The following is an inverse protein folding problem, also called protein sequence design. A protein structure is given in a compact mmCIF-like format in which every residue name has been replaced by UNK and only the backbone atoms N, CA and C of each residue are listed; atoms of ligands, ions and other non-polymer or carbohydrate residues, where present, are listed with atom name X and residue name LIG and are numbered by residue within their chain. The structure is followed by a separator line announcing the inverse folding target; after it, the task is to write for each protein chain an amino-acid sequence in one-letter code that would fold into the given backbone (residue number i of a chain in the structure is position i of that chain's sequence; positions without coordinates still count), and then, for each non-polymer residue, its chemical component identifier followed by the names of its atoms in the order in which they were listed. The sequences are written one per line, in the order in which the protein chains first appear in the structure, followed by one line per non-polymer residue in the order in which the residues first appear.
data_IF_429651722339
#
_entry.id   IF_429651722339
#
_cell.length_a   1.000
_cell.length_b   1.000
_cell.length_c   1.000
_cell.angle_alpha   90.00
_cell.angle_beta   90.00
_cell.angle_gamma   90.00
#
_symmetry.space_group_name_H-M   'P 1'
#
loop_
_entity.id
_entity.type
_entity.pdbx_description
1 polymer ?
#
# COMPACT_ATOMS: atom_id res chain seq x y z
N UNK A 1 -31.78 -23.25 52.54
CA UNK A 1 -30.32 -23.75 51.98
C UNK A 1 -30.83 -23.63 50.25
N UNK A 2 -29.70 -23.07 49.37
CA UNK A 2 -29.77 -22.86 47.77
C UNK A 2 -29.78 -24.03 47.50
N UNK A 3 -30.37 -24.67 46.20
CA UNK A 3 -30.13 -25.87 45.74
C UNK A 3 -28.99 -25.05 44.45
N UNK A 4 -27.71 -26.45 44.52
CA UNK A 4 -27.05 -25.85 43.71
C UNK A 4 -27.08 -26.07 42.27
N UNK A 5 -26.45 -24.30 41.56
CA UNK A 5 -26.79 -24.30 40.54
C UNK A 5 -26.25 -25.22 39.16
N UNK A 6 -26.85 -26.03 38.55
CA UNK A 6 -26.16 -26.57 37.54
C UNK A 6 -25.30 -25.88 36.60
N UNK A 7 -24.26 -26.64 36.60
CA UNK A 7 -23.19 -26.15 35.52
C UNK A 7 -23.88 -25.47 33.89
N UNK A 8 -23.47 -24.31 33.85
CA UNK A 8 -23.66 -24.06 32.61
C UNK A 8 -23.53 -24.67 31.34
N UNK A 9 -24.65 -24.95 30.66
CA UNK A 9 -24.44 -26.10 29.15
C UNK A 9 -23.36 -24.80 29.09
N UNK A 10 -22.10 -25.37 28.32
CA UNK A 10 -20.80 -25.15 27.51
C UNK A 10 -21.30 -24.17 26.36
N UNK A 11 -21.27 -22.99 26.26
CA UNK A 11 -22.11 -22.29 24.88
C UNK A 11 -21.14 -22.09 24.04
N UNK A 12 -21.48 -23.39 22.95
CA UNK A 12 -20.93 -23.69 21.94
C UNK A 12 -20.11 -22.69 21.69
N UNK A 13 -19.05 -22.99 20.80
CA UNK A 13 -18.04 -22.00 19.96
C UNK A 13 -18.87 -21.12 18.94
N UNK A 14 -18.37 -20.06 18.75
CA UNK A 14 -19.24 -19.29 17.51
C UNK A 14 -18.84 -19.86 16.40
N UNK A 15 -19.43 -19.98 15.31
CA UNK A 15 -18.71 -21.03 14.24
C UNK A 15 -18.43 -19.70 13.36
N UNK A 16 -16.86 -19.71 13.24
CA UNK A 16 -16.26 -18.75 12.65
C UNK A 16 -16.19 -19.36 11.13
N UNK A 17 -16.02 -21.00 10.87
CA UNK A 17 -15.62 -21.38 9.63
C UNK A 17 -16.99 -21.14 9.31
N UNK A 18 -18.06 -20.87 9.37
CA UNK A 18 -19.34 -21.03 8.44
C UNK A 18 -19.48 -19.22 8.21
N UNK A 19 -19.39 -18.37 9.30
CA UNK A 19 -19.52 -17.16 9.31
C UNK A 19 -18.65 -16.19 8.42
N UNK A 20 -17.34 -16.25 8.20
CA UNK A 20 -15.94 -15.66 7.36
C UNK A 20 -15.81 -16.12 6.15
N UNK A 21 -16.41 -17.29 5.58
CA UNK A 21 -15.89 -17.11 4.50
C UNK A 21 -17.26 -16.44 3.76
N UNK A 22 -18.30 -16.79 4.20
CA UNK A 22 -19.79 -16.25 3.55
C UNK A 22 -19.33 -14.87 3.76
N UNK A 23 -18.97 -14.10 4.58
CA UNK A 23 -18.78 -12.52 4.50
C UNK A 23 -17.93 -11.81 3.35
N UNK A 24 -17.05 -12.82 3.54
CA UNK A 24 -15.70 -12.07 2.84
C UNK A 24 -15.95 -12.71 1.23
N UNK A 25 -16.78 -13.79 1.08
CA UNK A 25 -16.92 -13.64 -0.18
C UNK A 25 -18.22 -12.97 -0.68
N UNK A 26 -18.88 -12.41 0.05
CA UNK A 26 -19.91 -11.51 -0.04
C UNK A 26 -19.14 -9.86 -0.49
N UNK A 27 -18.30 -9.55 0.23
CA UNK A 27 -17.92 -8.42 -0.10
C UNK A 27 -16.97 -8.01 -0.84
N UNK A 28 -16.51 -9.55 -2.03
CA UNK A 28 -15.51 -9.22 -2.62
C UNK A 28 -16.35 -9.29 -4.04
N UNK A 29 -17.79 -10.08 -4.20
CA UNK A 29 -18.86 -10.23 -5.03
C UNK A 29 -19.19 -9.03 -5.26
N UNK A 30 -19.67 -7.98 -3.98
CA UNK A 30 -20.69 -6.56 -3.98
C UNK A 30 -19.64 -5.72 -3.75
N UNK A 31 -17.81 -5.65 -3.93
CA UNK A 31 -16.94 -4.63 -3.91
C UNK A 31 -17.45 -3.66 -2.99
N UNK A 32 -17.88 -4.56 -1.74
CA UNK A 32 -18.56 -3.59 -0.68
C UNK A 32 -17.49 -2.30 -0.34
N UNK A 33 -15.98 -2.78 -0.30
CA UNK A 33 -15.23 -1.42 0.50
C UNK A 33 -14.69 -0.88 -1.10
N UNK A 34 -15.29 -0.41 -2.27
CA UNK A 34 -14.92 -0.30 -3.53
C UNK A 34 -15.20 1.11 -3.50
N UNK A 35 -14.02 2.55 -3.40
CA UNK A 35 -14.08 3.41 -3.47
C UNK A 35 -14.79 3.88 -5.05
N UNK A 36 -15.77 4.89 -5.24
CA UNK A 36 -16.02 5.25 -6.13
C UNK A 36 -15.02 6.62 -6.79
N UNK A 37 -14.52 6.82 -7.84
CA UNK A 37 -14.27 7.90 -8.55
C UNK A 37 -15.16 8.84 -9.10
N UNK A 38 -14.91 10.20 -9.03
CA UNK A 38 -15.65 11.38 -9.57
C UNK A 38 -15.65 11.14 -10.76
N UNK A 39 -17.20 10.99 -11.50
CA UNK A 39 -17.57 10.68 -12.75
C UNK A 39 -17.71 9.51 -12.96
N UNK A 40 -18.33 8.75 -11.88
CA UNK A 40 -18.98 7.52 -11.45
C UNK A 40 -19.89 7.16 -11.38
N UNK A 41 -21.30 6.75 -11.67
CA UNK A 41 -22.50 6.92 -11.36
C UNK A 41 -22.95 6.66 -9.65
N UNK A 42 -21.97 5.90 -9.45
CA UNK A 42 -22.15 5.95 -7.63
C UNK A 42 -21.16 6.81 -6.96
N UNK A 43 -20.59 7.57 -7.59
CA UNK A 43 -19.94 8.87 -6.80
C UNK A 43 -21.00 10.51 -6.12
N UNK A 44 -20.74 10.12 -5.27
CA UNK A 44 -21.79 11.43 -4.05
C UNK A 44 -20.57 12.19 -3.81
N UNK A 45 -20.65 13.48 -5.01
CA UNK A 45 -19.58 14.52 -4.22
C UNK A 45 -19.80 15.33 -3.03
N UNK A 46 -21.26 15.12 -2.66
CA UNK A 46 -21.45 15.44 -1.68
C UNK A 46 -20.71 14.96 0.15
N UNK A 47 -20.32 13.79 -0.41
CA UNK A 47 -19.92 12.69 0.47
C UNK A 47 -18.92 13.76 0.87
N UNK A 48 -17.91 13.96 2.54
CA UNK A 48 -16.35 14.58 2.78
C UNK A 48 -15.81 13.27 2.13
N UNK A 49 -14.95 13.80 1.35
CA UNK A 49 -13.86 12.97 1.61
C UNK A 49 -13.22 12.37 2.47
N UNK A 50 -12.37 10.67 2.47
CA UNK A 50 -11.88 10.79 3.85
C UNK A 50 -11.09 9.36 3.31
N UNK A 51 -9.44 10.28 3.31
CA UNK A 51 -8.21 8.80 2.76
C UNK A 51 -7.62 8.30 3.95
N UNK A 52 -7.95 7.13 4.33
CA UNK A 52 -6.98 6.23 5.49
C UNK A 52 -5.92 5.48 4.73
N UNK A 53 -4.89 5.89 4.86
CA UNK A 53 -3.09 5.45 4.96
C UNK A 53 -2.42 4.39 5.32
N UNK A 54 -2.33 3.29 5.26
CA UNK A 54 -1.68 2.21 6.04
C UNK A 54 -0.06 2.61 5.68
N UNK A 55 0.78 1.58 6.35
CA UNK A 55 2.03 1.74 6.13
C UNK A 55 2.20 -0.06 5.46
N UNK A 56 2.00 -0.13 3.81
CA UNK A 56 1.80 -0.98 3.13
C UNK A 56 3.32 -1.98 3.25
N UNK A 57 2.85 -3.23 3.43
CA UNK A 57 4.20 -4.16 3.72
C UNK A 57 5.19 -4.35 2.37
N UNK A 58 6.52 -4.69 3.35
CA UNK A 58 7.16 -5.46 2.09
C UNK A 58 6.90 -6.99 2.03
N UNK A 59 6.60 -7.52 0.90
CA UNK A 59 6.66 -8.61 0.66
C UNK A 59 7.73 -9.71 0.58
N UNK A 60 8.46 -9.97 1.53
CA UNK A 60 9.98 -9.79 1.93
C UNK A 60 9.97 -11.74 2.26
N UNK A 61 8.91 -12.13 2.89
CA UNK A 61 8.69 -13.05 3.82
C UNK A 61 7.35 -14.03 3.57
N UNK A 62 7.86 -15.39 3.84
CA UNK A 62 6.41 -16.27 3.86
C UNK A 62 4.85 -15.74 4.16
N UNK A 63 4.42 -14.74 5.13
CA UNK A 63 3.61 -14.26 5.28
C UNK A 63 3.40 -12.96 6.10
N UNK A 64 2.37 -12.33 6.53
CA UNK A 64 2.25 -11.46 7.75
C UNK A 64 3.08 -11.64 8.96
N UNK A 65 3.99 -11.02 9.76
CA UNK A 65 4.22 -10.85 11.24
C UNK A 65 2.96 -10.39 12.23
N UNK A 66 2.63 -10.58 13.62
CA UNK A 66 1.65 -10.06 14.02
C UNK A 66 1.80 -8.58 14.40
N UNK A 67 2.33 -7.56 14.27
CA UNK A 67 2.96 -6.23 13.87
C UNK A 67 2.03 -5.64 12.64
N UNK A 68 1.74 -6.38 11.46
CA UNK A 68 1.10 -6.11 10.60
C UNK A 68 -0.32 -5.59 10.98
N UNK A 69 -0.74 -6.70 11.84
CA UNK A 69 -2.45 -6.83 11.55
C UNK A 69 -2.50 -5.44 12.78
N UNK A 70 -1.95 -5.54 14.02
CA UNK A 70 -2.05 -4.31 14.60
C UNK A 70 -1.83 -2.98 14.58
N UNK A 71 -1.65 -2.65 13.30
CA UNK A 71 -1.75 -0.99 12.46
C UNK A 71 -2.50 -1.29 11.87
N UNK A 72 -3.22 -2.27 10.82
CA UNK A 72 -4.11 -2.42 9.74
C UNK A 72 -5.56 -2.49 10.55
N UNK A 73 -5.70 -3.47 11.40
CA UNK A 73 -7.13 -3.64 12.56
C UNK A 73 -6.96 -2.03 13.29
N UNK A 74 -5.96 -1.18 13.63
CA UNK A 74 -6.58 0.41 13.82
C UNK A 74 -6.98 1.22 12.77
N UNK A 75 -6.71 1.46 11.72
CA UNK A 75 -6.90 1.64 10.44
C UNK A 75 -8.14 1.25 9.41
N UNK A 76 -8.54 0.28 9.49
CA UNK A 76 -9.77 -0.86 9.45
C UNK A 76 -10.85 -0.34 10.76
N UNK A 77 -10.75 -0.36 11.88
CA UNK A 77 -12.15 0.60 13.00
C UNK A 77 -12.38 1.73 12.23
N UNK A 78 -10.99 2.68 11.97
CA UNK A 78 -11.50 4.14 11.57
C UNK A 78 -11.93 4.14 10.14
N UNK A 79 -11.52 3.13 9.04
CA UNK A 79 -11.58 3.43 7.60
C UNK A 79 -13.81 3.11 8.03
N UNK A 80 -14.26 2.09 8.58
CA UNK A 80 -15.34 1.35 8.78
C UNK A 80 -16.47 2.78 9.53
N UNK A 81 -15.83 2.92 10.37
CA UNK A 81 -16.48 3.88 11.38
C UNK A 81 -16.35 4.96 10.23
N UNK A 82 -15.53 5.92 10.05
CA UNK A 82 -16.31 6.93 8.47
C UNK A 82 -16.66 6.32 7.56
N UNK A 83 -17.19 5.38 6.85
CA UNK A 83 -18.23 4.86 6.03
C UNK A 83 -19.48 4.73 6.99
N UNK A 84 -19.60 4.34 7.72
CA UNK A 84 -20.91 4.54 8.42
C UNK A 84 -21.04 6.39 9.20
N UNK A 85 -20.42 6.59 9.15
CA UNK A 85 -20.82 8.49 8.90
C UNK A 85 -20.82 9.48 8.04
N UNK A 86 -20.73 8.49 6.49
CA UNK A 86 -21.27 9.07 5.23
C UNK A 86 -20.28 9.39 4.54
N UNK A 87 -18.68 9.23 5.26
CA UNK A 87 -17.76 9.34 4.40
C UNK A 87 -17.31 8.66 2.88
N UNK A 88 -16.82 9.29 1.91
CA UNK A 88 -16.47 8.57 0.74
C UNK A 88 -14.89 8.39 1.28
N UNK A 89 -14.90 6.93 1.60
CA UNK A 89 -13.48 6.53 2.05
C UNK A 89 -12.80 6.00 1.35
N UNK A 90 -11.45 6.27 0.91
CA UNK A 90 -10.99 5.72 0.23
C UNK A 90 -9.25 4.90 1.31
N UNK A 91 -9.32 3.69 1.63
CA UNK A 91 -8.81 2.18 1.90
C UNK A 91 -7.46 1.90 1.07
N UNK A 92 -6.65 2.12 0.76
CA UNK A 92 -6.17 0.87 -0.08
C UNK A 92 -5.43 0.06 0.35
N UNK A 93 -4.81 -0.69 -0.41
CA UNK A 93 -3.34 -1.51 0.04
C UNK A 93 -2.12 -1.71 -0.90
N UNK A 94 -0.83 -1.99 -1.17
CA UNK A 94 0.14 -2.73 -1.72
C UNK A 94 1.59 -3.11 -0.65
N UNK A 95 1.88 -3.06 -2.04
CA UNK A 95 3.26 -4.05 -1.75
C UNK A 95 4.47 -3.09 -2.09
N UNK A 96 5.23 -2.76 -0.93
CA UNK A 96 6.94 -2.27 -1.33
C UNK A 96 7.35 -3.71 -1.60
N UNK A 97 7.54 -3.45 -3.00
CA UNK A 97 8.07 -4.80 -4.18
C UNK A 97 9.16 -4.66 -4.02
N UNK A 98 10.17 -3.73 -4.01
CA UNK A 98 11.26 -3.24 -3.90
C UNK A 98 12.11 -3.85 -3.18
N UNK A 99 13.41 -4.17 -2.79
CA UNK A 99 13.99 -4.65 -1.87
C UNK A 99 15.29 -5.47 -1.59
N UNK A 100 16.28 -5.41 -1.16
CA UNK A 100 17.46 -5.80 -1.35
C UNK A 100 17.49 -7.57 -0.91
N UNK A 101 16.48 -8.04 0.04
CA UNK A 101 16.25 -8.97 0.66
C UNK A 101 15.47 -9.89 -0.83
N UNK A 102 14.70 -9.70 -1.79
CA UNK A 102 14.40 -10.28 -2.31
C UNK A 102 15.27 -10.18 -4.00
N UNK A 103 16.32 -8.97 -3.95
CA UNK A 103 17.08 -9.41 -5.00
C UNK A 103 18.41 -10.10 -4.63
N UNK A 104 18.88 -10.69 -2.96
CA UNK A 104 20.07 -11.55 -2.80
C UNK A 104 19.23 -12.64 -2.48
N UNK A 105 17.89 -13.25 -2.32
CA UNK A 105 17.54 -14.13 -2.72
C UNK A 105 17.21 -14.88 -3.96
N UNK A 106 17.16 -13.72 -5.12
CA UNK A 106 16.99 -14.38 -6.42
C UNK A 106 18.70 -14.40 -6.68
N UNK A 107 19.74 -14.02 -6.78
CA UNK A 107 21.43 -14.49 -6.55
C UNK A 107 21.77 -15.95 -5.85
N UNK A 108 21.07 -16.13 -4.53
CA UNK A 108 21.38 -17.40 -4.22
C UNK A 108 20.82 -18.53 -4.95
N UNK A 109 19.56 -18.35 -5.51
CA UNK A 109 18.43 -19.36 -6.37
C UNK A 109 18.30 -19.13 -7.71
N UNK A 110 19.00 -18.90 -8.05
CA UNK A 110 19.04 -18.15 -9.84
C UNK A 110 18.13 -17.49 -10.66
N UNK A 111 17.04 -17.36 -9.26
CA UNK A 111 15.45 -17.22 -9.72
C UNK A 111 15.12 -15.74 -10.22
N UNK A 112 14.25 -15.44 -10.87
CA UNK A 112 14.34 -13.86 -11.07
C UNK A 112 13.85 -13.00 -10.08
N UNK A 113 13.81 -12.20 -9.61
CA UNK A 113 13.08 -11.52 -8.01
C UNK A 113 11.37 -11.71 -8.22
N UNK A 114 10.73 -11.28 -9.37
CA UNK A 114 9.45 -11.22 -9.63
C UNK A 114 8.84 -12.43 -9.05
N UNK A 115 9.74 -13.53 -9.45
CA UNK A 115 8.48 -15.06 -9.22
C UNK A 115 8.85 -15.00 -7.85
N UNK A 116 9.72 -14.95 -6.79
CA UNK A 116 9.12 -15.02 -5.42
C UNK A 116 8.23 -13.46 -5.06
N UNK A 117 8.76 -12.59 -5.31
CA UNK A 117 7.84 -11.44 -5.02
C UNK A 117 6.57 -11.60 -5.23
N UNK A 118 5.65 -12.17 -6.09
CA UNK A 118 4.57 -12.97 -6.55
C UNK A 118 3.59 -13.58 -5.67
N UNK A 119 4.57 -14.93 -5.62
CA UNK A 119 4.25 -15.64 -4.71
C UNK A 119 4.15 -14.91 -3.26
N UNK A 120 4.77 -14.44 -2.70
CA UNK A 120 4.56 -13.31 -1.69
C UNK A 120 3.37 -12.69 -1.55
N UNK A 121 3.17 -11.81 -2.46
CA UNK A 121 2.57 -10.91 -2.39
C UNK A 121 0.79 -11.45 -2.51
N UNK A 122 0.83 -12.96 -3.46
CA UNK A 122 -0.35 -13.30 -3.26
C UNK A 122 -0.48 -14.26 -1.48
N UNK A 123 0.16 -14.53 -1.24
CA UNK A 123 -0.04 -14.87 0.15
C UNK A 123 -0.60 -13.90 1.25
N UNK A 124 0.57 -12.85 1.42
CA UNK A 124 -0.28 -11.80 1.83
C UNK A 124 -1.58 -11.11 1.86
N UNK A 125 -1.53 -10.98 0.26
CA UNK A 125 -3.00 -10.60 0.18
C UNK A 125 -4.13 -11.65 0.47
N UNK A 126 -3.82 -12.65 0.53
CA UNK A 126 -4.74 -13.85 1.01
C UNK A 126 -4.80 -13.80 2.29
N UNK A 127 -3.77 -13.39 3.47
CA UNK A 127 -3.85 -13.21 4.86
C UNK A 127 -5.07 -11.89 5.51
N UNK A 128 -4.68 -11.08 4.69
CA UNK A 128 -5.15 -9.94 5.08
C UNK A 128 -6.89 -10.24 4.54
N UNK A 129 -6.96 -10.41 3.50
CA UNK A 129 -8.53 -11.00 2.88
C UNK A 129 -9.09 -12.15 4.01
N UNK A 130 -8.07 -12.75 4.65
CA UNK A 130 -9.00 -13.29 5.82
C UNK A 130 -8.94 -12.74 6.79
N UNK A 131 -8.46 -11.89 7.26
CA UNK A 131 -8.48 -11.08 8.70
C UNK A 131 -9.94 -10.11 8.08
N UNK A 132 -10.21 -10.14 7.07
CA UNK A 132 -11.38 -9.54 6.81
C UNK A 132 -11.65 -8.37 6.84
N UNK A 133 -9.92 -7.22 6.49
CA UNK A 133 -9.97 -5.69 6.73
C UNK A 133 -10.75 -5.09 5.01
N UNK A 134 -11.50 -3.98 5.08
CA UNK A 134 -12.34 -3.03 4.73
C UNK A 134 -11.24 -2.49 3.57
N UNK A 135 -10.29 -3.13 3.01
CA UNK A 135 -9.83 -2.15 1.83
C UNK A 135 -10.02 -2.30 0.44
N UNK A 136 -10.05 -1.40 -0.56
CA UNK A 136 -10.27 -1.28 -1.08
C UNK A 136 -9.01 -2.04 -2.26
N UNK A 137 -9.31 -3.13 -2.92
CA UNK A 137 -8.86 -4.35 -3.66
C UNK A 137 -8.38 -3.59 -4.93
N UNK A 138 -9.33 -2.83 -5.45
CA UNK A 138 -9.99 -2.31 -7.42
C UNK A 138 -8.58 -1.09 -7.16
N UNK A 139 -7.99 -0.40 -6.24
CA UNK A 139 -6.67 -0.05 -5.78
C UNK A 139 -5.64 -0.24 -5.28
N UNK A 140 -5.26 -1.88 -4.99
CA UNK A 140 -4.44 -2.31 -4.67
C UNK A 140 -3.11 -2.31 -5.62
N UNK A 141 -2.12 -1.30 -5.11
CA UNK A 141 -0.63 -0.84 -5.86
C UNK A 141 0.64 -1.95 -5.22
N UNK A 142 0.79 -2.18 -7.07
CA UNK A 142 2.66 -2.42 -6.52
C UNK A 142 3.49 -1.88 -7.05
N UNK A 143 4.71 -1.66 -6.11
CA UNK A 143 5.47 -0.62 -6.45
C UNK A 143 6.60 -0.93 -7.57
N UNK A 144 6.53 -2.55 -7.96
CA UNK A 144 7.63 -2.58 -9.63
C UNK A 144 6.75 -3.14 -10.80
N UNK A 145 5.23 -2.81 -10.76
CA UNK A 145 4.63 -2.47 -11.51
C UNK A 145 5.25 -1.47 -12.65
N UNK A 146 5.07 -1.62 -13.87
CA UNK A 146 5.67 -0.61 -14.79
C UNK A 146 4.66 0.86 -14.91
N UNK A 147 3.53 0.48 -14.77
CA UNK A 147 2.44 1.36 -15.01
C UNK A 147 3.10 1.98 -13.51
N UNK A 148 3.19 1.77 -12.25
CA UNK A 148 3.87 2.43 -10.92
C UNK A 148 5.60 2.93 -10.73
N UNK A 149 6.52 1.95 -11.49
CA UNK A 149 7.38 2.57 -11.52
C UNK A 149 7.84 3.53 -12.33
N UNK A 150 7.02 3.84 -13.24
CA UNK A 150 7.65 5.22 -13.79
C UNK A 150 7.72 6.16 -13.44
N UNK A 151 6.45 6.71 -12.70
CA UNK A 151 6.09 7.58 -11.58
C UNK A 151 7.40 7.64 -11.10
N UNK A 152 8.24 6.95 -10.17
CA UNK A 152 9.19 7.01 -9.87
C UNK A 152 10.28 7.44 -10.56
N UNK A 153 10.60 6.86 -11.48
CA UNK A 153 11.36 7.48 -12.58
C UNK A 153 11.37 8.73 -13.27
N UNK A 154 10.28 9.07 -12.96
CA UNK A 154 9.96 10.56 -13.66
C UNK A 154 10.40 11.60 -12.38
N UNK A 155 9.66 11.14 -11.12
CA UNK A 155 10.49 11.86 -10.21
C UNK A 155 12.27 12.09 -9.82
N UNK A 156 12.99 10.81 -9.98
CA UNK A 156 14.17 10.97 -10.35
C UNK A 156 15.10 11.64 -11.40
N UNK A 157 14.27 11.58 -12.31
CA UNK A 157 14.28 12.39 -13.59
C UNK A 157 14.44 13.85 -13.76
N UNK A 158 13.46 14.64 -12.46
CA UNK A 158 13.10 15.78 -11.89
C UNK A 158 14.03 16.31 -11.41
N UNK A 159 14.50 15.59 -10.48
CA UNK A 159 15.74 15.64 -9.36
C UNK A 159 16.95 15.75 -9.78
N UNK A 160 17.34 14.73 -11.30
CA UNK A 160 18.47 14.36 -11.82
C UNK A 160 18.65 15.65 -12.92
N UNK A 161 17.42 16.41 -13.21
CA UNK A 161 17.25 17.55 -14.17
C UNK A 161 17.39 18.69 -13.61
N UNK A 162 17.68 18.92 -12.16
CA UNK A 162 17.65 19.86 -11.38
C UNK A 162 18.71 20.13 -10.35
N UNK A 163 19.13 21.41 -10.02
CA UNK A 163 20.01 22.05 -9.15
C UNK A 163 19.22 22.94 -7.98
N UNK A 164 19.89 22.68 -6.53
CA UNK A 164 19.38 23.76 -5.12
C UNK A 164 19.92 25.03 -5.63
N UNK A 165 18.76 25.71 -5.61
CA UNK A 165 19.56 27.78 -5.79
C UNK A 165 19.13 28.12 -4.51
N UNK A 166 20.69 28.18 -3.49
CA UNK A 166 20.86 28.78 -2.61
C UNK A 166 20.10 30.01 -2.30
N UNK A 167 20.20 30.75 -3.71
CA UNK A 167 19.42 32.44 -3.57
C UNK A 167 17.94 32.24 -3.66
N UNK A 168 17.77 31.75 -4.39
CA UNK A 168 15.90 31.52 -4.93
C UNK A 168 15.38 30.29 -3.33
N UNK A 169 15.88 29.74 -3.05
CA UNK A 169 15.88 28.84 -1.73
C UNK A 169 14.88 27.75 -2.32
N UNK A 170 15.03 26.89 -3.60
CA UNK A 170 14.09 26.49 -4.49
C UNK A 170 14.99 25.76 -5.66
N UNK A 171 14.64 24.51 -6.06
CA UNK A 171 15.04 23.58 -6.72
C UNK A 171 14.87 24.33 -8.45
N UNK A 172 16.06 24.42 -9.17
CA UNK A 172 15.75 25.07 -10.68
C UNK A 172 16.27 23.94 -11.47
N UNK A 173 16.10 23.93 -13.26
CA UNK A 173 16.16 23.31 -14.28
C UNK A 173 17.74 23.37 -14.60
N UNK A 174 19.02 22.40 -14.26
CA UNK A 174 20.39 22.43 -14.87
C UNK A 174 20.53 23.51 -16.20
N UNK A 175 19.55 23.14 -17.11
CA UNK A 175 20.17 24.05 -18.33
C UNK A 175 20.06 25.08 -18.06
N UNK A 176 19.47 26.09 -16.61
CA UNK A 176 19.74 27.56 -16.42
C UNK A 176 21.27 27.58 -16.48
N UNK A 177 22.21 26.65 -15.77
CA UNK A 177 23.40 26.52 -15.28
C UNK A 177 24.40 26.40 -16.72
N UNK A 178 23.33 25.50 -17.55
CA UNK A 178 24.14 25.75 -19.16
C UNK A 178 24.11 26.81 -20.14
N UNK A 179 23.15 27.54 -20.07
CA UNK A 179 23.30 28.89 -19.98
C UNK A 179 24.07 29.62 -19.79
N UNK A 180 24.47 29.26 -18.35
CA UNK A 180 25.51 30.59 -17.55
C UNK A 180 26.83 29.80 -17.85
N UNK A 181 27.40 29.04 -19.15
CA UNK A 181 28.50 28.57 -19.15
C UNK A 181 29.28 27.26 -18.64
N UNK A 182 28.25 26.59 -17.57
CA UNK A 182 28.95 25.60 -16.66
C UNK A 182 29.12 24.30 -17.50
N UNK A 183 30.03 23.67 -16.79
CA UNK A 183 30.69 22.45 -17.99
C UNK A 183 30.05 21.53 -17.34
N UNK A 184 29.58 19.93 -17.93
CA UNK A 184 28.59 18.56 -17.41
C UNK A 184 29.35 18.78 -16.21
N UNK A 185 30.69 18.47 -15.95
CA UNK A 185 31.31 17.93 -14.80
C UNK A 185 30.41 19.11 -13.43
N UNK A 186 31.04 20.36 -13.62
CA UNK A 186 30.43 21.24 -13.03
C UNK A 186 28.95 21.03 -12.37
N UNK A 187 28.18 20.46 -13.49
CA UNK A 187 26.97 20.34 -13.00
C UNK A 187 26.50 19.60 -12.60
N UNK A 188 26.80 17.82 -12.48
CA UNK A 188 27.18 16.84 -12.40
C UNK A 188 27.37 16.76 -10.76
N UNK A 189 28.32 17.98 -10.41
CA UNK A 189 28.71 17.64 -9.24
C UNK A 189 27.31 18.37 -8.54
N UNK A 190 26.38 19.61 -8.72
CA UNK A 190 25.22 19.90 -7.79
C UNK A 190 24.42 19.25 -8.26
N UNK A 191 24.09 18.44 -9.10
CA UNK A 191 22.55 18.01 -9.18
C UNK A 191 22.11 17.28 -7.97
N UNK A 192 20.35 17.55 -7.95
CA UNK A 192 19.87 16.88 -6.70
C UNK A 192 19.91 14.98 -7.00
N UNK A 193 19.75 14.67 -7.84
CA UNK A 193 19.80 13.45 -8.16
C UNK A 193 21.15 12.85 -8.66
N UNK A 194 22.64 12.17 -8.85
CA UNK A 194 23.29 11.31 -9.57
C UNK A 194 23.35 9.79 -9.68
N UNK A 195 23.40 9.42 -10.85
CA UNK A 195 24.07 8.37 -11.37
C UNK A 195 25.13 8.12 -10.58
N UNK A 196 25.73 6.28 -10.24
CA UNK A 196 27.22 6.11 -9.68
C UNK A 196 27.36 5.14 -10.86
N UNK A 197 28.39 4.89 -11.57
CA UNK A 197 28.76 3.91 -12.16
C UNK A 197 29.19 2.61 -11.19
#
# INVERSE_FOLDING_TARGET
SRPPQTMSESRKPFPFSEFEPKWQSRWDDEKTFRTPNPGEASFDATKPKYYVLDMFPYPSGAGLHVGHPEGYTATDIIGRYKRMRGFNVLHPMGWDAFGLPAEQYAIKTGQHPSVTTEANINNFRRQLQELGFAYDWDREVNTTDPKYVRWTQWIFLQLYNSYFCDEDQKAKPVSELEEKGWTQEQIDEVRLAFIHE
#
